data_IF_952351450618
#
_entry.id   IF_952351450618
#
_cell.length_a   1.000
_cell.length_b   1.000
_cell.length_c   1.000
_cell.angle_alpha   90.00
_cell.angle_beta   90.00
_cell.angle_gamma   90.00
#
_symmetry.space_group_name_H-M   'P 1'
#
loop_
_entity.id
_entity.type
_entity.pdbx_description
1 polymer ?
#
# COMPACT_ATOMS: atom_id res chain seq x y z
N UNK A 1 24.26 -17.64 14.33
CA UNK A 1 24.69 -16.40 13.45
C UNK A 1 23.45 -15.26 12.92
N UNK A 2 23.23 -14.76 12.64
CA UNK A 2 21.76 -13.74 12.53
C UNK A 2 22.28 -13.31 11.11
N UNK A 3 21.51 -13.83 9.93
CA UNK A 3 21.47 -13.70 8.79
C UNK A 3 20.90 -12.43 8.40
N UNK A 4 21.66 -11.92 7.37
CA UNK A 4 21.17 -10.31 7.07
C UNK A 4 19.74 -10.15 6.88
N UNK A 5 18.93 -11.04 6.23
CA UNK A 5 17.77 -11.19 6.44
C UNK A 5 17.03 -11.23 7.14
N UNK A 6 17.40 -11.22 8.24
CA UNK A 6 16.89 -11.99 9.65
C UNK A 6 17.44 -9.91 10.54
N UNK A 7 18.12 -9.42 10.14
CA UNK A 7 18.18 -7.98 10.83
C UNK A 7 17.06 -7.09 10.92
N UNK A 8 16.20 -6.94 9.93
CA UNK A 8 15.91 -5.88 9.22
C UNK A 8 14.24 -6.57 8.33
N UNK A 9 13.37 -5.81 8.36
CA UNK A 9 12.12 -6.16 7.24
C UNK A 9 12.69 -5.13 6.01
N UNK A 10 13.16 -4.19 6.28
CA UNK A 10 13.91 -3.53 5.22
C UNK A 10 15.12 -3.75 4.60
N UNK A 11 15.36 -3.79 2.80
CA UNK A 11 16.82 -4.37 2.53
C UNK A 11 17.72 -3.45 2.91
N UNK A 12 18.75 -3.73 3.35
CA UNK A 12 19.80 -3.87 4.22
C UNK A 12 21.08 -3.94 3.55
N UNK A 13 22.31 -3.23 3.42
CA UNK A 13 23.34 -3.38 2.50
C UNK A 13 24.34 -4.00 3.25
N UNK A 14 24.13 -3.77 4.62
CA UNK A 14 25.11 -4.14 5.54
C UNK A 14 24.58 -4.20 6.72
N UNK A 15 24.83 -5.19 7.80
CA UNK A 15 24.92 -5.63 9.04
C UNK A 15 25.31 -4.58 10.05
N UNK A 16 26.05 -3.38 9.84
CA UNK A 16 26.46 -2.44 10.40
C UNK A 16 25.13 -1.08 10.36
N UNK A 17 24.57 -1.24 9.89
CA UNK A 17 23.05 -0.13 9.62
C UNK A 17 22.31 -0.21 11.00
N UNK A 18 22.00 -1.60 11.25
CA UNK A 18 20.88 -2.11 12.33
C UNK A 18 21.79 -2.11 13.46
N UNK A 19 22.98 -2.62 13.43
CA UNK A 19 23.80 -3.51 14.85
C UNK A 19 25.38 -2.95 14.83
N UNK A 20 25.78 -3.09 16.07
CA UNK A 20 27.46 -2.75 15.70
C UNK A 20 27.67 -4.04 16.60
N UNK A 21 28.82 -3.76 16.47
CA UNK A 21 30.16 -4.44 17.15
C UNK A 21 30.02 -4.05 18.83
N UNK A 22 29.18 -4.99 19.69
CA UNK A 22 29.73 -4.61 20.97
C UNK A 22 28.37 -4.66 21.81
N UNK A 23 26.97 -4.41 20.57
CA UNK A 23 25.70 -4.41 21.17
C UNK A 23 25.14 -5.37 21.66
N UNK A 24 24.20 -5.64 22.76
CA UNK A 24 23.19 -6.51 23.47
C UNK A 24 21.86 -6.06 22.27
N UNK A 25 21.41 -7.46 21.62
CA UNK A 25 20.31 -7.75 21.16
C UNK A 25 19.70 -8.14 21.43
N UNK A 26 18.45 -8.80 21.51
CA UNK A 26 17.19 -9.48 21.70
C UNK A 26 16.76 -10.42 20.46
N UNK A 27 17.25 -11.62 20.34
CA UNK A 27 17.05 -12.32 19.41
C UNK A 27 16.14 -13.54 20.01
N UNK A 28 15.16 -14.09 18.91
CA UNK A 28 14.85 -15.24 19.02
C UNK A 28 15.56 -16.64 18.22
N UNK A 29 15.54 -17.74 18.79
CA UNK A 29 16.05 -19.01 18.10
C UNK A 29 15.25 -19.71 17.13
N UNK A 30 15.89 -19.62 15.40
CA UNK A 30 15.13 -20.02 14.98
C UNK A 30 14.78 -21.74 14.35
N UNK A 31 16.25 -22.18 14.77
CA UNK A 31 16.57 -23.47 14.39
C UNK A 31 18.12 -24.00 14.88
N UNK A 32 18.42 -25.01 15.60
CA UNK A 32 19.49 -25.54 15.93
C UNK A 32 19.90 -26.78 15.35
N UNK A 33 20.84 -26.49 14.59
CA UNK A 33 21.74 -27.48 14.14
C UNK A 33 22.71 -28.29 15.22
N UNK A 34 22.48 -29.08 15.47
CA UNK A 34 23.61 -30.03 16.11
C UNK A 34 24.82 -30.70 15.09
N UNK A 35 24.31 -30.95 14.04
CA UNK A 35 25.32 -31.60 13.20
C UNK A 35 26.62 -30.53 13.01
N UNK A 36 25.96 -29.13 12.74
CA UNK A 36 27.19 -28.47 12.38
C UNK A 36 27.25 -27.27 13.30
N UNK A 37 26.75 -27.25 14.61
CA UNK A 37 27.14 -26.84 15.88
C UNK A 37 26.82 -25.23 15.12
N UNK A 38 25.69 -25.14 15.04
CA UNK A 38 24.86 -23.75 14.22
C UNK A 38 23.60 -23.47 14.96
N UNK A 39 23.93 -22.37 15.61
CA UNK A 39 22.25 -21.55 15.60
C UNK A 39 22.07 -20.76 14.78
N UNK A 40 20.90 -20.96 14.19
CA UNK A 40 20.03 -19.87 13.69
C UNK A 40 19.10 -18.90 14.11
N UNK A 41 19.74 -17.47 14.58
CA UNK A 41 18.90 -16.63 15.34
C UNK A 41 17.96 -15.48 14.39
N UNK A 42 16.94 -15.48 15.26
CA UNK A 42 16.02 -14.11 14.25
C UNK A 42 16.00 -13.06 15.31
N UNK A 43 16.70 -11.56 14.59
CA UNK A 43 16.61 -10.35 15.41
C UNK A 43 15.05 -10.05 15.07
N UNK A 44 14.74 -10.20 13.60
CA UNK A 44 13.48 -9.42 13.24
C UNK A 44 12.04 -9.40 14.78
N UNK A 45 11.61 -8.16 15.50
CA UNK A 45 10.50 -8.33 15.85
C UNK A 45 9.06 -8.51 14.99
N UNK A 46 8.49 -9.43 15.84
CA UNK A 46 7.02 -9.69 14.59
C UNK A 46 6.16 -8.48 15.11
N UNK A 47 6.01 -8.01 15.92
CA UNK A 47 5.38 -6.71 16.30
C UNK A 47 6.07 -5.75 15.23
N UNK A 48 6.81 -5.59 14.55
CA UNK A 48 7.23 -4.24 13.46
C UNK A 48 7.17 -4.94 12.28
N UNK A 49 6.30 -5.77 11.82
CA UNK A 49 6.03 -6.65 11.15
C UNK A 49 5.21 -5.56 10.40
N UNK A 50 5.70 -4.76 8.77
CA UNK A 50 4.94 -3.61 8.31
C UNK A 50 3.99 -4.55 7.97
N UNK A 51 3.86 -5.63 7.13
CA UNK A 51 2.73 -6.21 6.74
C UNK A 51 1.44 -5.96 7.92
N UNK A 52 1.37 -7.05 8.65
CA UNK A 52 0.97 -6.79 10.31
C UNK A 52 0.39 -4.80 10.48
N UNK A 53 1.26 -4.28 10.37
CA UNK A 53 1.03 -3.10 10.83
C UNK A 53 0.07 -2.71 9.82
N UNK A 54 -0.06 -2.89 8.48
CA UNK A 54 -1.03 -2.71 7.39
C UNK A 54 -2.01 -3.08 7.75
N UNK A 55 -2.01 -4.45 7.87
CA UNK A 55 -3.16 -5.49 8.03
C UNK A 55 -4.30 -4.63 9.36
N UNK A 56 -3.89 -4.46 10.37
CA UNK A 56 -4.22 -3.92 11.68
C UNK A 56 -4.66 -2.63 11.72
N UNK A 57 -3.64 -1.43 10.95
CA UNK A 57 -3.95 0.04 10.64
C UNK A 57 -4.62 0.08 9.57
N UNK A 58 -4.30 -0.34 8.01
CA UNK A 58 -5.07 -0.04 6.80
C UNK A 58 -5.83 -1.62 6.21
N UNK A 59 -6.69 -2.04 6.58
CA UNK A 59 -7.57 -3.09 6.32
C UNK A 59 -7.58 -2.95 4.59
N UNK A 60 -8.16 -4.02 3.75
CA UNK A 60 -9.01 -3.85 2.70
C UNK A 60 -9.99 -2.92 2.73
N UNK A 61 -10.05 -2.12 1.88
CA UNK A 61 -11.10 -1.09 1.83
C UNK A 61 -10.62 0.70 2.28
N UNK A 62 -9.13 0.54 3.40
CA UNK A 62 -9.00 2.03 3.99
C UNK A 62 -8.29 2.41 2.97
N UNK A 63 -8.60 3.93 3.16
CA UNK A 63 -7.94 4.95 2.15
C UNK A 63 -6.78 5.52 3.21
N UNK A 64 -5.22 5.60 2.01
CA UNK A 64 -3.99 5.78 2.70
C UNK A 64 -3.28 6.73 1.49
N UNK A 65 -2.80 7.56 2.17
CA UNK A 65 -1.42 8.23 1.55
C UNK A 65 -0.57 7.74 0.75
N UNK A 66 -0.72 7.13 -0.76
CA UNK A 66 0.67 6.83 -1.21
C UNK A 66 1.14 7.70 -2.44
N UNK A 67 2.63 7.70 -1.99
CA UNK A 67 3.40 8.12 -2.85
C UNK A 67 3.79 7.96 -4.30
N UNK A 68 3.83 8.15 -5.22
CA UNK A 68 4.20 7.73 -6.51
C UNK A 68 5.94 7.83 -6.48
N UNK A 69 6.26 6.94 -6.74
CA UNK A 69 7.66 6.64 -6.73
C UNK A 69 8.34 5.87 -8.46
N UNK A 70 7.37 5.39 -9.03
CA UNK A 70 7.31 5.00 -10.48
C UNK A 70 6.50 4.75 -11.21
N UNK A 71 6.88 4.69 -12.40
CA UNK A 71 5.27 4.21 -13.64
C UNK A 71 5.79 2.96 -13.98
N UNK A 72 5.34 2.12 -14.13
CA UNK A 72 5.10 0.94 -15.43
C UNK A 72 3.95 1.13 -16.57
N UNK A 73 4.23 0.35 -17.72
CA UNK A 73 3.05 0.25 -18.69
C UNK A 73 2.05 0.25 -18.24
N UNK A 74 1.55 -0.67 -17.35
CA UNK A 74 0.34 -1.28 -17.13
C UNK A 74 -0.11 -0.50 -15.07
N UNK A 75 0.22 0.55 -14.88
CA UNK A 75 0.56 1.14 -14.22
C UNK A 75 1.29 2.22 -12.99
N UNK A 76 0.88 2.64 -12.18
CA UNK A 76 2.11 3.43 -10.81
C UNK A 76 2.43 2.33 -9.82
N UNK A 77 3.70 2.42 -9.42
CA UNK A 77 3.99 1.98 -8.00
C UNK A 77 4.11 3.25 -7.13
N UNK A 78 3.56 2.81 -5.72
CA UNK A 78 3.20 4.15 -4.79
C UNK A 78 3.45 3.60 -3.77
N UNK A 79 4.61 3.90 -2.67
CA UNK A 79 4.42 3.82 -1.59
C UNK A 79 3.70 4.04 -0.53
N UNK A 80 3.11 3.36 -0.11
CA UNK A 80 2.32 3.24 1.33
C UNK A 80 3.01 3.95 2.61
N UNK A 81 4.15 2.33 2.62
CA UNK A 81 4.78 2.88 4.34
C UNK A 81 6.08 2.43 3.66
N UNK A 82 7.16 2.66 4.70
CA UNK A 82 8.83 2.92 4.09
C UNK A 82 9.10 1.49 3.51
N UNK A 83 8.41 0.14 3.76
CA UNK A 83 8.98 -0.82 3.32
C UNK A 83 7.83 -1.35 2.09
N UNK A 84 7.15 -0.73 2.25
CA UNK A 84 5.22 -1.62 1.27
C UNK A 84 5.23 -0.70 0.34
N UNK A 85 5.31 -1.54 -1.27
CA UNK A 85 4.80 -0.55 -2.23
C UNK A 85 3.59 -1.29 -3.00
N UNK A 86 2.54 -0.62 -3.12
CA UNK A 86 1.54 -0.25 -4.27
C UNK A 86 1.91 -0.31 -5.24
N UNK A 87 0.43 -0.70 -5.75
CA UNK A 87 0.86 -0.91 -7.64
C UNK A 87 -1.13 -0.13 -7.55
N UNK A 88 -1.02 0.70 -8.61
CA UNK A 88 -2.05 1.38 -8.54
C UNK A 88 -2.10 0.90 -10.06
N UNK A 89 -3.25 0.21 -10.38
CA UNK A 89 -3.30 -0.36 -11.87
C UNK A 89 -3.77 1.14 -12.75
N UNK A 90 -3.28 1.10 -14.05
CA UNK A 90 -3.94 2.38 -15.11
C UNK A 90 -5.67 2.01 -14.75
N UNK A 91 -6.17 1.44 -15.16
CA UNK A 91 -7.54 1.41 -14.81
C UNK A 91 -8.04 1.82 -13.59
N UNK A 92 -7.30 1.94 -12.78
CA UNK A 92 -7.49 2.46 -11.29
C UNK A 92 -7.32 3.49 -10.68
N UNK A 93 -6.34 4.26 -12.07
CA UNK A 93 -6.08 5.61 -11.33
C UNK A 93 -7.24 6.68 -11.81
N UNK A 94 -8.21 6.31 -13.22
CA UNK A 94 -8.94 7.39 -13.60
C UNK A 94 -10.08 6.54 -14.19
N UNK A 95 -11.21 7.05 -13.61
CA UNK A 95 -12.76 6.98 -14.47
C UNK A 95 -12.44 7.04 -16.30
N UNK A 96 -11.44 8.12 -16.68
CA UNK A 96 -11.20 8.04 -18.06
C UNK A 96 -10.19 7.34 -18.97
N UNK A 97 -10.21 6.84 -20.17
CA UNK A 97 -9.54 6.09 -20.52
C UNK A 97 -7.92 6.99 -20.82
N UNK A 98 -6.93 6.71 -20.18
CA UNK A 98 -5.58 7.19 -19.91
C UNK A 98 -4.63 6.09 -20.75
N UNK A 99 -3.65 7.02 -21.52
CA UNK A 99 -2.43 6.11 -22.28
C UNK A 99 -1.76 5.82 -21.29
N UNK A 100 -1.23 6.77 -20.36
CA UNK A 100 -0.01 6.52 -19.31
C UNK A 100 -0.20 6.67 -18.45
N UNK A 101 0.19 6.18 -17.20
CA UNK A 101 -0.22 6.51 -15.81
C UNK A 101 0.40 8.45 -15.78
N UNK A 102 1.12 8.79 -16.80
CA UNK A 102 2.01 9.93 -16.28
C UNK A 102 1.33 10.80 -16.97
N UNK A 103 0.09 10.58 -17.51
CA UNK A 103 -0.48 12.09 -18.26
C UNK A 103 -1.76 12.34 -16.72
N UNK A 104 -1.71 11.16 -15.25
CA UNK A 104 -2.50 11.77 -14.79
C UNK A 104 -1.58 12.13 -13.57
N UNK A 105 -0.71 11.39 -13.06
CA UNK A 105 0.16 11.49 -11.75
C UNK A 105 1.42 11.63 -12.53
N UNK A 106 2.27 12.30 -11.59
CA UNK A 106 3.89 12.54 -11.14
C UNK A 106 4.59 11.98 -10.04
N UNK A 107 6.03 11.61 -10.74
CA UNK A 107 6.87 10.71 -9.66
C UNK A 107 6.68 12.14 -8.38
N UNK A 108 6.67 11.39 -7.09
CA UNK A 108 6.86 12.73 -5.94
C UNK A 108 5.44 12.85 -6.02
N UNK A 109 4.44 12.48 -6.44
CA UNK A 109 3.03 12.78 -6.71
C UNK A 109 2.61 12.37 -4.64
N UNK A 110 1.82 13.14 -3.18
CA UNK A 110 1.21 12.17 -2.52
C UNK A 110 -0.35 12.11 -3.17
N UNK A 111 -1.02 10.85 -3.04
CA UNK A 111 -1.89 10.51 -3.82
C UNK A 111 -2.91 10.13 -2.41
N UNK A 112 -4.33 9.98 -2.37
CA UNK A 112 -5.16 9.14 -1.44
C UNK A 112 -5.48 8.18 -2.16
N UNK A 113 -5.76 7.08 -1.92
CA UNK A 113 -5.77 5.68 -2.38
C UNK A 113 -6.21 4.46 -1.46
N UNK A 114 -7.10 3.56 -2.12
CA UNK A 114 -8.18 3.09 -1.25
C UNK A 114 -7.46 1.75 -1.86
N UNK A 115 -7.24 0.87 -0.83
CA UNK A 115 -6.69 -0.62 -0.65
C UNK A 115 -7.73 -1.25 -1.42
N UNK A 116 -7.20 -2.10 -2.31
CA UNK A 116 -8.50 -2.56 -3.01
C UNK A 116 -8.08 -4.45 -2.01
N UNK A 117 -6.94 -4.79 -2.35
CA UNK A 117 -6.54 -6.19 -2.66
C UNK A 117 -5.31 -5.98 -1.88
N UNK A 118 -4.86 -6.97 -0.30
CA UNK A 118 -3.27 -7.16 0.38
C UNK A 118 -2.93 -8.66 -0.10
N UNK A 119 -2.16 -8.91 -1.11
CA UNK A 119 -1.16 -10.18 -1.17
C UNK A 119 -0.27 -10.27 -0.43
N UNK A 120 -0.27 -10.78 0.73
CA UNK A 120 0.83 -10.70 1.46
C UNK A 120 2.01 -12.17 0.91
N UNK A 121 1.91 -12.90 0.09
CA UNK A 121 2.24 -13.78 -0.51
C UNK A 121 3.37 -13.33 -1.24
N UNK A 122 2.69 -12.42 -2.34
CA UNK A 122 3.53 -11.68 -3.26
C UNK A 122 4.46 -10.61 -2.55
N UNK A 123 3.50 -9.59 -1.36
CA UNK A 123 4.02 -8.94 -0.82
C UNK A 123 3.62 -7.57 -1.42
N UNK A 124 2.07 -7.63 -2.12
CA UNK A 124 2.03 -6.30 -2.59
C UNK A 124 0.89 -5.97 -2.08
N UNK A 125 0.18 -4.90 -2.81
CA UNK A 125 -1.03 -3.95 -2.23
C UNK A 125 -1.45 -3.52 -3.67
N UNK A 126 -3.03 -3.51 -4.09
CA UNK A 126 -3.35 -3.26 -5.26
C UNK A 126 -4.36 -1.83 -4.46
N UNK A 127 -4.02 -1.09 -5.02
CA UNK A 127 -4.61 0.39 -4.97
C UNK A 127 -5.44 1.31 -5.89
N UNK A 128 -6.80 1.39 -5.51
CA UNK A 128 -7.63 2.45 -6.40
C UNK A 128 -8.11 3.69 -6.35
N UNK A 129 -7.10 4.70 -6.46
CA UNK A 129 -7.66 6.40 -6.92
C UNK A 129 -9.22 6.22 -7.20
N UNK A 130 -9.55 5.89 -8.37
CA UNK A 130 -10.66 6.06 -8.78
C UNK A 130 -11.95 5.79 -7.80
N UNK A 131 -11.78 5.14 -7.20
CA UNK A 131 -12.75 4.83 -6.16
C UNK A 131 -13.42 5.59 -4.81
N UNK A 132 -12.12 6.63 -5.43
CA UNK A 132 -12.11 7.86 -4.14
C UNK A 132 -12.69 9.15 -5.22
N UNK A 133 -12.76 8.58 -6.37
CA UNK A 133 -13.39 9.85 -7.56
C UNK A 133 -14.83 9.67 -7.87
N UNK A 134 -15.35 10.37 -7.48
CA UNK A 134 -16.69 10.20 -7.59
C UNK A 134 -17.28 10.08 -8.47
N UNK A 135 -18.23 9.13 -9.70
CA UNK A 135 -18.60 8.88 -10.67
C UNK A 135 -19.72 9.99 -11.59
N UNK A 136 -18.96 10.81 -12.32
CA UNK A 136 -19.60 12.08 -12.68
C UNK A 136 -21.20 11.74 -12.94
N UNK A 137 -21.48 10.84 -13.26
CA UNK A 137 -22.83 10.24 -13.91
C UNK A 137 -23.58 10.28 -12.46
N UNK A 138 -23.30 9.52 -11.68
CA UNK A 138 -24.45 9.79 -10.26
C UNK A 138 -24.59 11.18 -9.67
N UNK A 139 -23.73 12.06 -9.64
CA UNK A 139 -23.90 13.46 -9.46
C UNK A 139 -24.79 13.80 -10.80
N UNK A 140 -25.12 13.90 -11.85
CA UNK A 140 -25.87 14.45 -12.52
C UNK A 140 -27.30 13.36 -12.66
N UNK A 141 -27.26 12.31 -11.91
CA UNK A 141 -28.70 11.63 -11.54
C UNK A 141 -28.93 12.35 -10.35
N UNK A 142 -28.70 12.59 -9.48
CA UNK A 142 -29.30 13.03 -8.17
C UNK A 142 -29.42 14.53 -8.69
N UNK A 143 -28.94 15.60 -9.55
CA UNK A 143 -29.35 16.76 -9.53
C UNK A 143 -30.41 16.36 -10.73
N UNK A 144 -30.76 15.57 -11.15
CA UNK A 144 -32.16 15.52 -12.30
C UNK A 144 -33.14 15.41 -11.56
N UNK A 145 -33.42 13.94 -10.51
CA UNK A 145 -34.09 13.58 -9.22
C UNK A 145 -34.58 14.62 -8.99
N UNK A 146 -33.26 15.66 -8.39
CA UNK A 146 -34.06 17.20 -7.43
C UNK A 146 -34.72 17.86 -8.34
N UNK A 147 -34.80 18.30 -9.17
CA UNK A 147 -34.74 19.22 -10.40
C UNK A 147 -36.35 18.45 -10.81
N UNK A 148 -36.81 17.54 -10.77
CA UNK A 148 -37.94 17.07 -11.13
C UNK A 148 -38.97 16.90 -10.09
N UNK A 149 -38.32 16.69 -8.83
CA UNK A 149 -39.47 17.14 -7.95
C UNK A 149 -39.81 18.49 -7.16
N UNK A 150 -38.62 19.33 -7.76
CA UNK A 150 -39.43 20.65 -7.29
C UNK A 150 -40.36 21.22 -8.58
N UNK A 151 -40.17 20.24 -10.00
CA UNK A 151 -41.38 20.95 -10.84
C UNK A 151 -42.16 19.81 -10.38
N UNK A 152 -42.75 18.80 -9.85
CA UNK A 152 -43.76 18.22 -9.36
C UNK A 152 -44.54 19.32 -8.35
N UNK A 153 -43.70 19.78 -7.22
CA UNK A 153 -44.37 20.44 -6.54
C UNK A 153 -45.15 21.36 -6.41
N UNK A 154 -44.64 22.56 -8.00
CA UNK A 154 -44.87 23.37 -8.36
C UNK A 154 -46.72 22.91 -9.04
N UNK A 155 -46.32 21.76 -9.83
CA UNK A 155 -47.78 21.65 -10.50
C UNK A 155 -48.73 21.39 -9.45
N UNK A 156 -48.81 20.90 -8.51
CA UNK A 156 -49.86 20.72 -7.88
C UNK A 156 -50.71 21.70 -6.96
N UNK A 157 -50.03 23.17 -7.11
CA UNK A 157 -51.09 24.39 -6.78
C UNK A 157 -52.00 25.09 -7.97
#
# INVERSE_FOLDING_TARGET
MIHISELSWTRIKHPSEVVNVGDTVEVTIKALDEENKKISLGFKNIEDNPWEILKNKYPVGSVVDAKIVSFASFGAFANILPTIDGLIHISQISWDRIKTPQDVLKIGDVVKAKIIDIDFDKKRVSLSIKELLDKPEEKIDELSDDSATEEEAVEEE
#
